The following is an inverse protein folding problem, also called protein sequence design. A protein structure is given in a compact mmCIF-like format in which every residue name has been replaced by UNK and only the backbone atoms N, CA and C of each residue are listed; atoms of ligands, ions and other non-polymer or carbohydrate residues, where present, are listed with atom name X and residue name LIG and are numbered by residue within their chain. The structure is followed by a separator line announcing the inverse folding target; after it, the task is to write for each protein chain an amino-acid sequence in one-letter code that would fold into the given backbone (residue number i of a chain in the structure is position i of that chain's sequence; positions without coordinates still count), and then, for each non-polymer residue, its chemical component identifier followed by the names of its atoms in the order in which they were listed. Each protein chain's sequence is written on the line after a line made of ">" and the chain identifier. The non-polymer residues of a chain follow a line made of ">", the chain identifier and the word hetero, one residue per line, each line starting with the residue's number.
data_IF_977588887481
#
_entry.id   IF_977588887481
#
_cell.length_a   1.000
_cell.length_b   1.000
_cell.length_c   1.000
_cell.angle_alpha   90.00
_cell.angle_beta   90.00
_cell.angle_gamma   90.00
#
_symmetry.space_group_name_H-M   'P 1'
#
loop_
_entity.id
_entity.type
_entity.pdbx_description
1 polymer ?
#
# COMPACT_ATOMS: atom_id res chain seq x y z
N UNK A 1 21.38 -14.17 -30.56
CA UNK A 1 21.13 -13.27 -29.86
C UNK A 1 20.20 -13.45 -28.98
N UNK A 2 19.34 -14.80 -28.54
CA UNK A 2 17.62 -14.14 -27.99
C UNK A 2 17.66 -14.97 -26.75
N UNK A 3 18.14 -15.62 -26.17
CA UNK A 3 17.96 -16.42 -25.10
C UNK A 3 18.49 -15.34 -23.47
N UNK A 4 19.21 -14.82 -24.04
CA UNK A 4 19.95 -13.65 -23.07
C UNK A 4 18.64 -12.62 -23.01
N UNK A 5 18.42 -11.84 -23.92
CA UNK A 5 17.45 -10.83 -24.20
C UNK A 5 15.62 -11.56 -23.34
N UNK A 6 15.37 -12.74 -23.74
CA UNK A 6 14.29 -13.29 -23.18
C UNK A 6 14.58 -13.20 -21.74
N UNK A 7 15.32 -13.73 -21.19
CA UNK A 7 15.92 -14.21 -19.65
C UNK A 7 15.44 -12.45 -19.05
N UNK A 8 16.27 -11.65 -19.25
CA UNK A 8 16.11 -10.30 -18.90
C UNK A 8 14.61 -10.09 -18.91
N UNK A 9 13.91 -10.13 -20.20
CA UNK A 9 12.47 -9.97 -20.26
C UNK A 9 11.44 -10.66 -19.51
N UNK A 10 11.73 -11.87 -19.37
CA UNK A 10 11.01 -12.82 -18.06
C UNK A 10 11.36 -12.17 -16.55
N UNK A 11 12.48 -11.68 -16.49
CA UNK A 11 12.89 -11.51 -14.82
C UNK A 11 12.49 -10.18 -14.64
N UNK A 12 12.09 -9.42 -15.54
CA UNK A 12 11.64 -7.91 -15.45
C UNK A 12 9.85 -7.97 -15.18
N UNK A 13 9.47 -8.73 -16.03
CA UNK A 13 7.75 -9.41 -15.72
C UNK A 13 7.51 -10.15 -14.26
N UNK A 14 8.91 -10.41 -14.20
CA UNK A 14 8.33 -11.63 -12.73
C UNK A 14 8.51 -10.50 -11.30
N UNK A 15 9.46 -9.39 -11.51
CA UNK A 15 9.43 -8.61 -10.61
C UNK A 15 8.34 -7.42 -10.76
N UNK A 16 7.94 -7.01 -11.64
CA UNK A 16 6.78 -6.34 -12.21
C UNK A 16 5.37 -6.80 -11.10
N UNK A 17 4.82 -8.09 -11.39
CA UNK A 17 4.21 -8.91 -10.95
C UNK A 17 3.68 -9.01 -9.04
N UNK A 18 5.72 -9.52 -8.56
CA UNK A 18 5.55 -9.03 -7.40
C UNK A 18 5.54 -8.09 -6.71
N UNK A 19 5.76 -7.01 -7.42
CA UNK A 19 5.83 -5.35 -7.25
C UNK A 19 3.98 -5.29 -6.74
N UNK A 20 3.27 -5.48 -7.66
CA UNK A 20 2.14 -5.26 -7.41
C UNK A 20 1.48 -5.98 -6.65
N UNK A 21 1.77 -7.55 -6.71
CA UNK A 21 1.84 -7.92 -5.13
C UNK A 21 2.18 -7.90 -4.13
N UNK A 22 3.10 -6.99 -3.97
CA UNK A 22 3.28 -6.46 -2.19
C UNK A 22 2.73 -5.00 -1.75
N UNK A 23 2.04 -4.46 -3.62
CA UNK A 23 1.67 -3.40 -3.10
C UNK A 23 -0.09 -3.51 -2.78
N UNK A 24 -0.65 -4.62 -3.41
CA UNK A 24 -1.72 -4.62 -2.86
C UNK A 24 -1.72 -5.36 -0.86
N UNK A 25 -0.96 -5.84 -0.91
CA UNK A 25 -0.46 -6.34 0.49
C UNK A 25 -0.99 -5.06 1.57
N UNK A 26 0.27 -3.86 1.11
CA UNK A 26 0.12 -2.81 2.00
C UNK A 26 -1.49 -1.81 1.95
N UNK A 27 -2.32 -1.58 0.51
CA UNK A 27 -3.07 -1.70 -0.03
C UNK A 27 -4.23 -1.96 0.95
N UNK A 28 -4.60 -3.58 1.40
CA UNK A 28 -5.44 -4.49 2.12
C UNK A 28 -5.21 -3.82 3.48
N UNK A 29 -4.24 -3.74 3.43
CA UNK A 29 -3.99 -3.59 5.05
C UNK A 29 -4.21 -2.04 5.39
N UNK A 30 -3.72 -1.15 4.63
CA UNK A 30 -3.88 0.33 4.44
C UNK A 30 -5.91 0.73 4.62
N UNK A 31 -6.59 -0.21 3.72
CA UNK A 31 -8.13 -0.26 4.10
C UNK A 31 -8.92 -0.50 5.09
N UNK A 32 -7.84 -1.55 5.88
CA UNK A 32 -8.45 -2.09 7.07
C UNK A 32 -8.36 -1.00 7.48
N UNK A 33 -6.83 -0.62 7.97
CA UNK A 33 -6.87 0.59 9.25
C UNK A 33 -7.73 1.47 9.15
N UNK A 34 -7.59 2.41 7.74
CA UNK A 34 -8.64 3.22 7.31
C UNK A 34 -10.41 3.08 7.55
N UNK A 35 -10.50 1.47 7.85
CA UNK A 35 -11.74 1.39 8.31
C UNK A 35 -12.29 1.44 9.76
N UNK A 36 -10.99 1.04 10.41
CA UNK A 36 -11.15 0.53 11.90
C UNK A 36 -11.23 2.31 12.96
N UNK A 37 -10.13 3.30 12.03
CA UNK A 37 -10.19 4.53 12.53
C UNK A 37 -11.24 5.00 12.33
N UNK A 38 -12.05 5.38 11.35
CA UNK A 38 -13.72 5.40 10.25
C UNK A 38 -14.54 5.10 11.77
N UNK A 39 -14.34 3.60 12.20
CA UNK A 39 -15.22 3.59 13.14
C UNK A 39 -14.88 3.58 14.66
N UNK A 40 -13.61 3.91 15.17
CA UNK A 40 -13.53 4.47 16.43
C UNK A 40 -14.12 5.66 16.03
N UNK A 41 -13.66 6.49 14.99
CA UNK A 41 -14.25 8.41 15.54
C UNK A 41 -15.59 8.30 14.97
N UNK A 42 -16.42 7.71 14.94
CA UNK A 42 -17.36 7.62 14.00
C UNK A 42 -17.59 8.57 12.91
N UNK A 43 -16.43 8.74 12.09
CA UNK A 43 -16.57 9.04 10.81
C UNK A 43 -17.55 7.99 9.79
N UNK A 44 -17.87 9.59 8.73
CA UNK A 44 -18.91 9.04 7.55
C UNK A 44 -18.26 9.12 6.58
N UNK A 45 -17.39 9.61 6.01
CA UNK A 45 -16.60 9.89 5.19
C UNK A 45 -14.76 10.31 5.21
N UNK A 46 -14.18 9.81 4.36
CA UNK A 46 -12.93 10.25 4.17
C UNK A 46 -12.24 10.55 2.70
N UNK A 47 -11.64 11.73 3.20
CA UNK A 47 -11.68 12.62 1.44
C UNK A 47 -9.75 12.62 1.24
N UNK A 48 -9.30 12.25 0.23
CA UNK A 48 -7.85 12.80 -0.03
C UNK A 48 -7.79 14.11 -0.29
N UNK A 49 -6.26 14.38 0.82
CA UNK A 49 -5.77 15.68 1.46
C UNK A 49 -5.60 16.68 -0.11
N UNK A 50 -5.24 16.20 -1.10
CA UNK A 50 -5.20 16.68 -2.63
C UNK A 50 -6.74 17.41 -2.99
N UNK A 51 -7.54 17.01 -2.57
CA UNK A 51 -8.99 17.51 -2.78
C UNK A 51 -9.71 18.69 -1.76
N UNK A 52 -9.15 18.48 -1.02
CA UNK A 52 -9.45 19.73 -0.08
C UNK A 52 -8.03 21.01 -0.57
N UNK A 53 -9.47 22.19 -0.02
CA UNK A 53 -8.94 23.64 -0.15
C UNK A 53 -8.15 23.83 1.43
N UNK A 54 -8.76 23.63 2.10
CA UNK A 54 -8.71 23.50 3.63
C UNK A 54 -9.25 22.45 4.43
N UNK A 55 -8.48 21.85 5.81
CA UNK A 55 -9.05 21.29 7.07
C UNK A 55 -7.98 21.38 8.16
N UNK A 56 -8.44 21.16 8.76
CA UNK A 56 -7.84 21.30 10.29
C UNK A 56 -6.71 20.40 10.28
N UNK A 57 -5.79 20.49 11.05
CA UNK A 57 -4.68 19.39 11.72
C UNK A 57 -5.16 17.91 12.39
N UNK A 58 -6.63 18.48 13.25
CA UNK A 58 -7.36 17.38 14.09
C UNK A 58 -7.77 16.17 12.84
N UNK A 59 -8.54 16.84 11.77
CA UNK A 59 -8.93 16.01 11.03
C UNK A 59 -8.32 15.15 9.81
N UNK A 60 -6.83 15.40 9.90
CA UNK A 60 -6.05 14.24 9.03
C UNK A 60 -5.37 13.16 9.88
N UNK A 61 -6.01 12.31 9.47
CA UNK A 61 -5.45 10.75 9.92
C UNK A 61 -4.69 10.10 9.63
N UNK A 62 -3.25 10.98 8.40
CA UNK A 62 -2.46 10.22 7.98
C UNK A 62 -1.32 9.72 9.01
N UNK A 63 -0.83 10.65 10.04
CA UNK A 63 -0.05 9.96 11.04
C UNK A 63 -0.35 8.68 11.93
N UNK A 64 -2.16 8.75 12.79
CA UNK A 64 -2.36 7.61 12.78
C UNK A 64 -2.54 6.51 11.81
N UNK A 65 -2.82 6.62 10.49
CA UNK A 65 -3.07 5.26 9.94
C UNK A 65 -1.65 5.04 9.26
N UNK A 66 -0.43 5.61 9.24
CA UNK A 66 0.95 5.36 8.82
C UNK A 66 1.52 4.57 10.23
N UNK A 67 1.12 5.15 10.92
CA UNK A 67 1.79 4.73 12.76
C UNK A 67 1.09 3.08 12.66
N UNK A 68 0.11 3.18 12.90
CA UNK A 68 -0.64 1.40 12.59
C UNK A 68 -0.22 0.51 11.80
N UNK A 69 -0.09 1.34 10.32
CA UNK A 69 0.48 0.15 8.79
C UNK A 69 1.60 -0.31 9.52
N UNK A 70 2.63 0.85 9.87
CA UNK A 70 4.20 -0.11 10.41
C UNK A 70 4.34 -0.76 11.57
N UNK A 71 3.17 -0.85 12.26
CA UNK A 71 2.95 -1.64 13.50
C UNK A 71 2.08 -3.18 12.97
N UNK A 72 1.56 -3.00 11.61
CA UNK A 72 0.61 -4.01 11.80
C UNK A 72 1.35 -4.89 10.49
N UNK A 73 1.78 -4.32 9.25
CA UNK A 73 2.97 -4.40 8.30
C UNK A 73 4.21 -3.94 8.31
N UNK A 74 5.09 -4.15 9.51
CA UNK A 74 6.36 -4.06 9.27
C UNK A 74 7.06 -4.53 8.40
N UNK A 75 6.89 -5.43 7.53
CA UNK A 75 7.24 -6.23 6.07
C UNK A 75 6.43 -6.86 5.35
N UNK A 76 6.74 -7.06 4.05
CA UNK A 76 5.53 -7.46 3.51
C UNK A 76 6.64 -8.82 2.31
N UNK A 77 6.32 -9.98 2.76
CA UNK A 77 6.65 -11.02 2.43
C UNK A 77 6.47 -11.00 0.49
N UNK A 78 7.20 -11.24 -0.03
CA UNK A 78 7.18 -11.53 -1.40
C UNK A 78 8.18 -12.43 -2.17
N UNK A 79 7.32 -13.49 -2.91
CA UNK A 79 7.79 -14.43 -3.63
C UNK A 79 8.96 -14.23 -4.33
N UNK A 80 10.01 -15.36 -4.78
CA UNK A 80 11.07 -15.26 -5.44
C UNK A 80 11.09 -14.89 -6.41
N UNK A 81 11.29 -13.93 -7.38
CA UNK A 81 11.42 -13.45 -8.92
C UNK A 81 12.35 -14.32 -9.85
N UNK A 82 12.97 -15.64 -9.17
CA UNK A 82 13.62 -16.50 -9.69
C UNK A 82 12.74 -17.50 -9.77
N UNK A 83 12.25 -18.41 -8.95
CA UNK A 83 11.28 -19.24 -8.34
C UNK A 83 11.95 -20.33 -7.59
#
# INVERSE_FOLDING_TARGET
>A
MTDAQARVQGRRQALERINMEAMEQVKQALEAIVAEIAAERKLTVILRKEQLVFATPDLDVTDEVLRRLDARLPSVRISDPGG
#
